data_IF_447653128548
#
_entry.id   IF_447653128548
#
_cell.length_a   1.000
_cell.length_b   1.000
_cell.length_c   1.000
_cell.angle_alpha   90.00
_cell.angle_beta   90.00
_cell.angle_gamma   90.00
#
_symmetry.space_group_name_H-M   'P 1'
#
loop_
_entity.id
_entity.type
_entity.pdbx_description
1 polymer ?
#
# COMPACT_ATOMS: atom_id res chain seq x y z
N UNK A 1 3.27 13.93 14.41
CA UNK A 1 3.14 13.50 13.79
C UNK A 1 4.80 14.70 13.48
N UNK A 2 4.56 15.65 13.50
CA UNK A 2 5.88 17.02 13.82
C UNK A 2 7.46 16.37 14.00
N UNK A 3 7.00 15.46 15.09
CA UNK A 3 8.07 14.36 16.17
C UNK A 3 8.85 13.72 14.98
N UNK A 4 8.25 12.87 14.40
CA UNK A 4 8.64 11.46 13.43
C UNK A 4 9.18 11.92 12.21
N UNK A 5 9.60 13.55 11.63
CA UNK A 5 9.96 13.82 10.84
C UNK A 5 11.63 14.48 11.67
N UNK A 6 11.51 14.44 13.08
CA UNK A 6 12.82 14.62 13.92
C UNK A 6 13.65 13.53 14.49
N UNK A 7 13.16 12.69 14.33
CA UNK A 7 13.41 11.01 14.59
C UNK A 7 14.71 10.32 13.73
N UNK A 8 16.06 10.08 14.30
CA UNK A 8 17.07 10.26 13.34
C UNK A 8 17.34 8.92 13.10
N UNK A 9 16.32 8.16 13.22
CA UNK A 9 16.32 6.32 13.07
C UNK A 9 15.03 5.85 12.79
N UNK A 10 14.69 4.48 12.16
CA UNK A 10 13.62 3.92 11.96
C UNK A 10 12.96 3.76 12.93
N UNK A 11 12.78 2.81 14.04
CA UNK A 11 13.13 2.07 15.39
C UNK A 11 11.55 3.04 16.22
N UNK A 12 12.30 4.76 16.26
CA UNK A 12 12.02 5.48 17.16
C UNK A 12 10.87 5.88 15.97
N UNK A 13 11.03 6.29 14.89
CA UNK A 13 9.76 6.86 13.86
C UNK A 13 8.85 5.72 14.10
N UNK A 14 8.85 4.64 13.81
CA UNK A 14 8.17 3.54 13.85
C UNK A 14 7.17 3.26 15.10
N UNK A 15 7.93 3.53 16.40
CA UNK A 15 7.44 3.65 17.30
C UNK A 15 6.44 5.24 17.59
N UNK A 16 6.78 6.10 16.76
CA UNK A 16 5.93 7.21 17.14
C UNK A 16 4.83 7.35 16.05
N UNK A 17 4.79 6.42 15.05
CA UNK A 17 3.54 6.25 13.73
C UNK A 17 2.57 5.02 15.11
N UNK A 18 3.30 4.53 15.41
CA UNK A 18 2.00 3.54 16.20
C UNK A 18 1.67 4.23 17.38
N UNK A 19 2.18 5.04 17.93
CA UNK A 19 1.55 6.00 19.23
C UNK A 19 0.36 6.86 18.69
N UNK A 20 0.41 7.24 17.06
CA UNK A 20 -0.46 7.97 16.75
C UNK A 20 -1.60 7.79 16.09
N UNK A 21 -1.18 6.05 15.85
CA UNK A 21 -2.12 5.10 15.63
C UNK A 21 -3.13 4.58 16.30
N UNK A 22 -2.85 4.93 17.68
CA UNK A 22 -3.36 4.54 18.98
C UNK A 22 -4.80 5.42 19.33
N UNK A 23 -3.98 6.99 18.93
CA UNK A 23 -4.89 8.19 19.18
C UNK A 23 -5.71 8.40 18.46
N UNK A 24 -5.46 7.59 17.16
CA UNK A 24 -6.71 7.35 16.33
C UNK A 24 -7.63 7.11 16.41
N UNK A 25 -7.30 5.41 17.47
CA UNK A 25 -8.71 4.76 17.93
C UNK A 25 -8.93 4.74 18.99
N UNK A 26 -8.36 5.39 19.78
CA UNK A 26 -8.99 5.81 20.94
C UNK A 26 -10.09 6.85 20.78
N UNK A 27 -9.49 8.23 19.82
CA UNK A 27 -10.53 8.78 19.63
C UNK A 27 -11.80 8.53 18.84
N UNK A 28 -11.82 6.86 18.36
CA UNK A 28 -13.17 6.77 17.36
C UNK A 28 -12.83 7.43 16.07
N UNK A 29 -12.45 8.10 15.53
CA UNK A 29 -12.44 8.77 14.39
C UNK A 29 -12.55 8.33 12.97
N UNK A 30 -12.75 7.17 12.94
CA UNK A 30 -12.51 5.88 12.16
C UNK A 30 -13.22 4.51 12.35
N UNK A 31 -14.13 3.91 11.39
CA UNK A 31 -14.32 2.53 11.59
C UNK A 31 -13.51 1.88 10.36
N UNK A 32 -12.11 1.34 10.92
CA UNK A 32 -11.73 -0.04 9.84
C UNK A 32 -11.72 -1.01 9.73
N UNK A 33 -12.45 -1.68 8.90
CA UNK A 33 -13.33 -2.75 8.57
C UNK A 33 -12.24 -3.67 7.57
N UNK A 34 -11.36 -3.72 6.86
CA UNK A 34 -10.36 -4.45 6.40
C UNK A 34 -8.92 -3.95 5.69
N UNK A 35 -8.03 -4.32 5.43
CA UNK A 35 -6.76 -4.27 4.68
C UNK A 35 -7.40 -5.20 2.85
N UNK A 36 -7.06 -4.51 2.10
CA UNK A 36 -7.44 -4.80 0.83
C UNK A 36 -6.90 -5.71 0.29
N UNK A 37 -7.44 -6.58 -0.48
CA UNK A 37 -6.54 -7.68 -1.96
C UNK A 37 -6.83 -6.91 -3.05
N UNK A 38 -5.52 -7.37 -4.10
CA UNK A 38 -6.23 -6.31 -5.45
C UNK A 38 -6.91 -7.65 -6.15
N UNK A 39 -7.56 -8.02 -6.12
CA UNK A 39 -8.11 -9.22 -6.67
C UNK A 39 -9.07 -8.28 -8.71
N UNK A 40 -8.66 -8.67 -9.55
CA UNK A 40 -9.00 -8.56 -10.89
C UNK A 40 -8.52 -9.49 -11.91
N UNK A 41 -9.33 -9.54 -13.20
CA UNK A 41 -9.00 -10.64 -14.17
C UNK A 41 -8.36 -9.93 -15.55
N UNK A 42 -7.36 -10.86 -15.35
CA UNK A 42 -6.12 -10.47 -16.44
C UNK A 42 -6.15 -11.55 -17.75
N UNK A 43 -6.33 -11.26 -18.85
CA UNK A 43 -6.33 -12.24 -20.14
C UNK A 43 -5.23 -13.23 -20.32
N UNK A 44 -5.25 -14.29 -20.46
CA UNK A 44 -4.33 -15.05 -20.37
C UNK A 44 -3.07 -14.19 -21.80
N UNK A 45 -3.26 -13.59 -22.57
CA UNK A 45 -2.59 -12.64 -23.72
C UNK A 45 -2.02 -11.67 -23.22
N UNK A 46 -2.53 -10.96 -22.13
CA UNK A 46 -1.85 -10.26 -21.75
C UNK A 46 -0.58 -9.84 -20.60
N UNK A 47 0.89 -10.15 -21.31
CA UNK A 47 1.98 -9.55 -20.45
C UNK A 47 2.36 -8.96 -19.92
N UNK A 48 3.25 -8.86 -19.20
CA UNK A 48 3.84 -7.79 -18.10
C UNK A 48 2.99 -6.77 -16.60
N UNK A 49 1.81 -7.48 -16.76
CA UNK A 49 1.18 -7.09 -15.81
C UNK A 49 1.92 -8.27 -14.35
N UNK A 50 2.23 -8.00 -13.37
CA UNK A 50 3.18 -8.80 -12.72
C UNK A 50 2.23 -9.39 -11.48
N UNK A 51 1.45 -7.93 -11.01
CA UNK A 51 0.30 -8.34 -9.82
C UNK A 51 1.54 -8.01 -8.38
N UNK A 52 2.81 -8.17 -8.42
CA UNK A 52 3.43 -7.80 -7.43
C UNK A 52 3.90 -6.15 -6.83
N UNK A 53 3.48 -4.82 -7.51
CA UNK A 53 3.17 -3.80 -6.97
C UNK A 53 2.44 -3.48 -6.09
N UNK A 54 2.29 -3.63 -4.75
CA UNK A 54 1.44 -3.28 -3.40
C UNK A 54 0.70 -2.13 -3.76
N UNK A 55 1.47 -1.15 -4.70
CA UNK A 55 0.51 -0.03 -4.62
C UNK A 55 -0.43 -0.03 -5.84
N UNK A 56 -0.15 -1.30 -6.70
CA UNK A 56 -0.84 -1.01 -8.02
C UNK A 56 -0.67 -0.19 -9.21
N UNK A 57 0.42 0.01 -9.04
CA UNK A 57 0.66 1.26 -10.35
C UNK A 57 0.96 0.32 -11.76
N UNK A 58 0.10 0.14 -12.27
CA UNK A 58 0.16 -0.27 -13.80
C UNK A 58 0.39 0.91 -14.80
N UNK A 59 1.29 0.36 -15.61
CA UNK A 59 1.98 1.19 -16.73
C UNK A 59 1.61 0.75 -18.09
N UNK A 60 0.87 0.88 -18.91
CA UNK A 60 0.65 0.15 -20.06
C UNK A 60 1.93 0.14 -21.15
N UNK A 61 3.07 0.74 -20.85
CA UNK A 61 4.66 1.05 -21.44
C UNK A 61 5.42 -0.36 -21.01
N UNK A 62 4.77 -1.12 -19.94
CA UNK A 62 5.26 -2.42 -19.85
C UNK A 62 4.82 -3.94 -19.90
N UNK A 63 3.49 -3.22 -20.02
CA UNK A 63 2.26 -4.20 -20.83
C UNK A 63 2.47 -4.61 -22.42
N UNK A 64 2.35 -5.84 -22.48
CA UNK A 64 2.16 -6.10 -24.47
C UNK A 64 1.21 -7.07 -24.70
N UNK A 65 0.69 -7.46 -25.85
CA UNK A 65 0.00 -8.83 -26.21
C UNK A 65 0.69 -9.73 -26.54
N UNK A 66 0.74 -11.36 -26.22
CA UNK A 66 1.33 -12.43 -26.47
C UNK A 66 -0.02 -12.79 -27.97
N UNK A 67 0.71 -13.38 -28.61
CA UNK A 67 0.03 -14.00 -30.11
C UNK A 67 -1.07 -14.94 -29.25
N UNK A 68 -2.28 -14.89 -29.96
CA UNK A 68 -3.29 -15.69 -28.96
C UNK A 68 -4.28 -15.94 -30.28
#
# INVERSE_FOLDING_TARGET
>A
MAETLKATDEAQRTALYTKAEQQLDKDSAIVPVYYYVNARLVKPWVGGYTGKDPLDNTYTRNMYIVKH
#
